data_IF_076477784331
#
_entry.id   IF_076477784331
#
_cell.length_a   1.000
_cell.length_b   1.000
_cell.length_c   1.000
_cell.angle_alpha   90.00
_cell.angle_beta   90.00
_cell.angle_gamma   90.00
#
_symmetry.space_group_name_H-M   'P 1'
#
loop_
_entity.id
_entity.type
_entity.pdbx_description
1 polymer ?
#
# COMPACT_ATOMS: atom_id res chain seq x y z
N UNK A 1 -2.47 -11.14 20.89
CA UNK A 1 -1.63 -10.72 19.45
C UNK A 1 -2.12 -9.69 19.35
N UNK A 2 -1.12 -8.65 19.42
CA UNK A 2 -1.09 -7.51 18.88
C UNK A 2 0.19 -6.56 18.27
N UNK A 3 0.56 -7.12 17.32
CA UNK A 3 1.93 -6.68 16.65
C UNK A 3 1.43 -5.77 15.56
N UNK A 4 0.57 -4.56 15.81
CA UNK A 4 0.94 -3.44 14.95
C UNK A 4 1.97 -2.61 14.81
N UNK A 5 2.64 -3.13 13.67
CA UNK A 5 4.29 -2.91 14.27
C UNK A 5 3.55 -1.84 13.04
N UNK A 6 4.02 -0.39 14.35
CA UNK A 6 3.78 1.14 13.80
C UNK A 6 4.35 1.76 12.60
N UNK A 7 3.80 2.75 11.77
CA UNK A 7 4.32 3.16 10.39
C UNK A 7 5.56 4.14 10.85
N UNK A 8 6.35 4.56 9.80
CA UNK A 8 7.31 5.79 10.53
C UNK A 8 6.37 6.89 10.52
N UNK A 9 6.65 7.71 11.56
CA UNK A 9 5.93 8.86 11.86
C UNK A 9 6.29 10.19 10.66
N UNK A 10 5.43 10.27 9.25
CA UNK A 10 5.35 11.23 8.28
C UNK A 10 3.90 11.71 7.57
N UNK A 11 3.17 12.27 7.87
CA UNK A 11 1.61 12.48 7.17
C UNK A 11 0.64 11.19 7.52
N UNK A 12 0.75 10.78 8.58
CA UNK A 12 -0.37 9.53 8.75
C UNK A 12 -1.49 10.03 8.12
N UNK A 13 -2.11 10.29 7.44
CA UNK A 13 -3.76 10.43 6.89
C UNK A 13 -4.22 8.81 6.72
N UNK A 14 -5.28 8.84 7.75
CA UNK A 14 -5.73 7.28 7.24
C UNK A 14 -6.19 7.44 5.49
N UNK A 15 -6.62 8.19 4.98
CA UNK A 15 -7.04 8.56 3.59
C UNK A 15 -5.69 8.01 2.81
N UNK A 16 -4.78 8.69 3.09
CA UNK A 16 -3.60 8.45 2.18
C UNK A 16 -3.13 7.48 2.32
N UNK A 17 -3.57 6.37 3.64
CA UNK A 17 -2.70 4.87 3.64
C UNK A 17 -3.59 4.08 3.09
N UNK A 18 -4.86 4.47 3.33
CA UNK A 18 -5.78 3.72 2.57
C UNK A 18 -5.94 3.59 0.86
N UNK A 19 -5.50 4.73 0.51
CA UNK A 19 -5.35 4.92 -0.83
C UNK A 19 -3.89 4.22 -1.67
N UNK A 20 -3.27 4.20 -0.86
CA UNK A 20 -1.78 3.41 -1.30
C UNK A 20 -1.90 2.06 -0.94
N UNK A 21 -2.83 1.55 -0.17
CA UNK A 21 -3.38 0.30 -0.47
C UNK A 21 -4.05 -0.31 -1.34
N UNK A 22 -5.06 0.46 -1.75
CA UNK A 22 -5.63 0.14 -2.95
C UNK A 22 -4.98 0.10 -4.20
N UNK A 23 -4.28 1.25 -4.36
CA UNK A 23 -3.19 1.51 -5.70
C UNK A 23 -1.86 0.54 -5.42
N UNK A 24 -1.32 -0.08 -4.34
CA UNK A 24 -0.85 -0.80 -4.14
C UNK A 24 -1.47 -2.44 -4.94
N UNK A 25 -2.81 -2.95 -4.72
CA UNK A 25 -3.31 -4.04 -4.79
C UNK A 25 -4.23 -3.96 -6.35
N UNK A 26 -4.31 -2.61 -6.72
CA UNK A 26 -5.33 -2.58 -7.98
C UNK A 26 -4.58 -2.21 -8.99
N UNK A 27 -3.76 -1.40 -8.82
CA UNK A 27 -2.80 -0.95 -10.26
C UNK A 27 -1.41 -1.77 -10.28
N UNK A 28 -0.66 -2.08 -9.17
CA UNK A 28 0.56 -3.34 -9.19
C UNK A 28 0.08 -4.41 -8.52
N UNK A 29 -1.48 -4.99 -8.56
CA UNK A 29 -1.57 -6.50 -8.01
C UNK A 29 -0.98 -7.28 -6.89
N UNK A 30 -0.69 -6.14 -6.21
CA UNK A 30 0.24 -6.45 -4.97
C UNK A 30 1.23 -7.01 -4.87
N UNK A 31 2.67 -6.02 -5.89
CA UNK A 31 4.04 -6.03 -6.24
C UNK A 31 4.38 -4.82 -6.01
N UNK A 32 4.96 -4.52 -4.72
CA UNK A 32 6.10 -3.53 -3.99
C UNK A 32 6.82 -3.12 -4.60
N UNK A 33 7.83 -4.28 -5.60
CA UNK A 33 8.96 -4.17 -6.04
C UNK A 33 8.18 -3.22 -7.87
N UNK A 34 7.35 -3.77 -8.02
CA UNK A 34 7.09 -3.06 -9.76
C UNK A 34 6.43 -1.51 -9.22
N UNK A 35 5.88 -1.64 -8.17
CA UNK A 35 5.61 0.03 -7.54
C UNK A 35 6.67 1.29 -7.44
N UNK A 36 7.84 0.45 -6.51
CA UNK A 36 9.02 1.06 -6.48
C UNK A 36 10.19 1.73 -7.48
N UNK A 37 9.98 0.72 -8.89
CA UNK A 37 10.49 0.95 -9.52
C UNK A 37 9.86 1.86 -11.08
N UNK A 38 8.46 1.61 -10.70
CA UNK A 38 7.39 3.12 -11.47
C UNK A 38 7.79 4.57 -10.91
N UNK A 39 8.00 4.90 -9.49
CA UNK A 39 7.80 5.82 -8.57
C UNK A 39 9.13 6.75 -8.69
N UNK A 40 10.55 5.41 -8.98
CA UNK A 40 11.84 5.58 -9.46
C UNK A 40 11.99 6.15 -10.68
N UNK A 41 10.80 6.14 -11.95
CA UNK A 41 11.31 5.92 -12.92
C UNK A 41 10.46 7.34 -12.96
N UNK A 42 9.19 7.90 -12.38
CA UNK A 42 8.18 9.42 -12.60
C UNK A 42 8.75 10.37 -11.73
N UNK A 43 9.88 10.12 -10.68
CA UNK A 43 10.29 11.28 -9.69
C UNK A 43 8.98 11.03 -8.60
N UNK A 44 8.59 10.08 -8.25
CA UNK A 44 7.14 9.67 -7.48
C UNK A 44 7.36 10.36 -6.20
N UNK A 45 6.20 11.02 -5.18
CA UNK A 45 6.60 11.18 -4.17
C UNK A 45 7.15 10.58 -3.27
N UNK A 46 8.19 11.22 -1.81
CA UNK A 46 8.77 10.68 -0.99
C UNK A 46 7.98 9.91 0.09
N UNK A 47 6.76 10.35 -0.03
CA UNK A 47 6.00 9.62 0.82
C UNK A 47 5.12 8.50 0.73
N UNK A 48 4.99 8.11 -0.81
CA UNK A 48 5.19 6.58 -1.28
C UNK A 48 5.99 6.05 -1.45
N UNK A 49 7.25 6.34 -1.58
CA UNK A 49 8.65 5.81 -1.88
C UNK A 49 8.51 5.08 -0.22
N UNK A 50 8.60 6.12 0.62
CA UNK A 50 8.73 5.54 2.47
C UNK A 50 7.78 4.62 2.78
N UNK A 51 6.51 4.42 2.03
CA UNK A 51 4.75 3.27 1.98
C UNK A 51 5.81 2.06 1.56
N UNK A 52 6.25 2.09 0.48
CA UNK A 52 6.31 0.92 -0.17
C UNK A 52 7.43 0.13 -0.24
N UNK A 53 8.59 0.97 0.38
CA UNK A 53 9.62 0.38 1.13
C UNK A 53 9.51 -0.45 2.59
N UNK A 54 8.32 0.68 2.79
CA UNK A 54 7.97 -0.02 4.12
C UNK A 54 7.04 -1.41 4.21
N UNK A 55 6.27 -1.44 3.27
CA UNK A 55 5.09 -2.16 2.93
C UNK A 55 6.14 -3.64 2.08
N UNK A 56 7.27 -3.55 1.56
CA UNK A 56 7.83 -4.57 1.41
C UNK A 56 8.73 -5.12 2.12
N UNK A 57 8.94 -4.40 3.65
CA UNK A 57 9.93 -5.05 4.22
C UNK A 57 8.98 -5.99 5.20
N UNK A 58 7.98 -5.31 4.94
CA UNK A 58 6.74 -6.40 5.91
C UNK A 58 5.80 -7.00 5.53
N UNK A 59 6.18 -7.42 4.11
CA UNK A 59 5.34 -8.60 3.36
C UNK A 59 6.38 -9.61 3.22
N UNK A 60 8.09 -9.23 3.13
CA UNK A 60 8.73 -10.46 3.65
C UNK A 60 9.16 -11.02 4.80
N UNK A 61 8.96 -10.47 5.66
CA UNK A 61 8.76 -10.79 7.06
C UNK A 61 7.30 -11.63 7.27
N UNK A 62 6.19 -11.27 6.83
CA UNK A 62 5.12 -11.79 6.98
C UNK A 62 4.25 -11.75 5.42
N UNK A 63 4.60 -12.72 4.42
CA UNK A 63 3.81 -12.78 3.15
C UNK A 63 1.65 -12.92 3.56
N UNK A 64 1.82 -13.43 4.29
CA UNK A 64 0.41 -13.53 5.05
C UNK A 64 -0.23 -12.48 4.73
N UNK A 65 0.26 -10.93 5.34
CA UNK A 65 -0.19 -9.95 5.48
C UNK A 65 -0.72 -9.05 3.90
N UNK A 66 0.08 -9.97 2.53
CA UNK A 66 -0.76 -9.51 1.06
C UNK A 66 -2.19 -9.79 0.80
N UNK A 67 -2.66 -11.08 1.22
CA UNK A 67 -3.77 -11.68 1.41
C UNK A 67 -4.47 -11.12 2.07
N UNK A 68 -4.37 -10.69 3.74
CA UNK A 68 -5.72 -10.06 4.61
C UNK A 68 -5.27 -8.27 3.74
N UNK A 69 -4.73 -8.37 3.01
CA UNK A 69 -4.79 -6.39 2.22
C UNK A 69 -5.71 -6.69 1.21
N UNK A 70 -5.11 -7.59 0.04
CA UNK A 70 -6.20 -7.68 -0.67
C UNK A 70 -7.82 -8.21 -0.44
N UNK A 71 -8.00 -8.87 0.92
CA UNK A 71 -9.53 -9.13 1.16
C UNK A 71 -9.98 -7.87 1.45
N UNK A 72 -8.91 -6.89 2.30
CA UNK A 72 -9.47 -5.34 2.91
C UNK A 72 -9.66 -4.44 1.86
N UNK A 73 -9.09 -4.30 0.13
CA UNK A 73 -9.13 -4.07 -0.74
C UNK A 73 -10.44 -4.55 -1.63
N UNK A 74 -10.85 -5.43 -1.29
CA UNK A 74 -11.91 -6.28 -2.14
C UNK A 74 -13.24 -6.02 -1.40
N UNK A 75 -12.91 -6.13 -0.22
CA UNK A 75 -14.25 -5.86 0.90
C UNK A 75 -14.47 -4.04 0.42
N UNK A 76 -13.16 -3.34 0.16
CA UNK A 76 -13.67 -2.24 0.12
C UNK A 76 -13.91 -1.09 -1.20
N UNK A 77 -15.03 -0.84 -1.39
CA UNK A 77 -15.77 -0.66 -3.09
C UNK A 77 -15.66 1.12 -3.38
N UNK A 78 -13.59 1.14 -3.38
CA UNK A 78 -13.41 2.51 -3.54
C UNK A 78 -14.00 3.35 -4.85
N UNK A 79 -13.09 2.08 -5.60
CA UNK A 79 -12.88 2.73 -7.32
C UNK A 79 -14.48 2.32 -7.89
N UNK A 80 -15.44 1.84 -7.71
CA UNK A 80 -16.44 2.07 -7.86
C UNK A 80 -17.46 2.73 -8.04
N UNK A 81 -16.93 3.67 -6.79
CA UNK A 81 -17.70 5.25 -6.70
C UNK A 81 -16.94 6.21 -7.19
N UNK A 82 -16.47 6.62 -7.93
CA UNK A 82 -15.49 7.30 -8.75
C UNK A 82 -16.02 7.43 -10.42
N UNK A 83 -16.92 6.49 -10.96
CA UNK A 83 -17.09 6.40 -12.32
C UNK A 83 -18.28 6.45 -12.54
N UNK A 84 -19.12 6.98 -11.45
CA UNK A 84 -21.16 7.61 -11.62
C UNK A 84 -21.06 8.91 -11.78
#
# INVERSE_FOLDING_TARGET
MKNVALMPTGDQSVIAQFIRYHVLVRVFDGDPDAWLAHLRASGGDPADLRFVRWVRSRLRQDPALLTAIKRMVDATPFWRAAGA
#
